data_IF_025879577051
#
_entry.id   IF_025879577051
#
_cell.length_a   1.000
_cell.length_b   1.000
_cell.length_c   1.000
_cell.angle_alpha   90.00
_cell.angle_beta   90.00
_cell.angle_gamma   90.00
#
_symmetry.space_group_name_H-M   'P 1'
#
loop_
_entity.id
_entity.type
_entity.pdbx_description
1 polymer ?
#
# COMPACT_ATOMS: atom_id res chain seq x y z
N UNK A 1 13.80 -22.31 -11.52
CA UNK A 1 14.74 -22.37 -9.98
C UNK A 1 12.37 -21.93 -9.37
N UNK A 2 12.18 -23.03 -8.79
CA UNK A 2 10.88 -22.85 -8.47
C UNK A 2 10.20 -22.60 -7.10
N UNK A 3 10.89 -21.90 -6.64
CA UNK A 3 11.34 -21.92 -4.83
C UNK A 3 11.80 -20.30 -4.89
N UNK A 4 11.11 -20.03 -3.86
CA UNK A 4 12.23 -18.41 -3.45
C UNK A 4 12.37 -19.18 -2.11
N UNK A 5 13.32 -18.99 -1.16
CA UNK A 5 13.74 -18.72 0.17
C UNK A 5 14.70 -17.89 0.51
N UNK A 6 13.68 -17.05 1.40
CA UNK A 6 14.43 -15.60 2.10
C UNK A 6 14.51 -15.56 3.50
N UNK A 7 15.96 -15.91 4.43
CA UNK A 7 16.29 -15.98 5.84
C UNK A 7 16.77 -14.64 6.53
N UNK A 8 15.91 -14.26 7.64
CA UNK A 8 16.30 -13.14 8.51
C UNK A 8 17.36 -12.90 9.25
N UNK A 9 18.79 -12.65 8.30
CA UNK A 9 19.87 -13.07 8.30
C UNK A 9 20.36 -11.02 8.13
N UNK A 10 21.49 -11.13 8.89
CA UNK A 10 22.08 -9.49 8.49
C UNK A 10 22.08 -8.61 6.84
N UNK A 11 22.47 -9.63 6.46
CA UNK A 11 22.48 -9.20 4.89
C UNK A 11 21.06 -8.87 4.02
N UNK A 12 20.45 -9.53 4.24
CA UNK A 12 18.50 -9.91 3.47
C UNK A 12 17.81 -9.50 4.45
N UNK A 13 18.38 -8.72 5.64
CA UNK A 13 16.99 -7.89 6.67
C UNK A 13 16.32 -7.24 5.84
N UNK A 14 16.23 -6.10 5.02
CA UNK A 14 15.80 -5.18 3.96
C UNK A 14 14.88 -6.10 3.34
N UNK A 15 15.46 -6.86 2.54
CA UNK A 15 14.29 -8.00 1.52
C UNK A 15 13.78 -8.25 2.21
N UNK A 16 13.83 -9.15 3.22
CA UNK A 16 13.00 -10.30 3.89
C UNK A 16 12.36 -9.19 4.66
N UNK A 17 12.51 -7.50 5.09
CA UNK A 17 11.18 -7.12 5.49
C UNK A 17 10.66 -6.70 4.51
N UNK A 18 10.84 -6.35 3.85
CA UNK A 18 10.14 -6.09 2.60
C UNK A 18 9.35 -7.04 1.43
N UNK A 19 9.96 -8.23 1.49
CA UNK A 19 9.18 -9.25 0.79
C UNK A 19 7.93 -9.80 2.05
N UNK A 20 8.45 -9.73 3.66
CA UNK A 20 7.00 -9.66 4.80
C UNK A 20 6.18 -8.88 4.11
N UNK A 21 6.26 -7.34 4.13
CA UNK A 21 5.35 -6.73 3.76
C UNK A 21 4.51 -6.67 2.70
N UNK A 22 4.69 -7.04 1.19
CA UNK A 22 4.70 -8.46 0.27
C UNK A 22 3.50 -9.81 0.83
N UNK A 23 3.83 -10.31 1.48
CA UNK A 23 3.18 -11.09 1.92
C UNK A 23 2.10 -11.11 2.75
N UNK A 24 2.03 -9.61 3.33
CA UNK A 24 0.81 -9.05 4.14
C UNK A 24 -0.13 -9.25 3.56
N UNK A 25 -0.06 -8.29 2.27
CA UNK A 25 -1.51 -8.49 1.35
C UNK A 25 -1.98 -9.70 0.90
N UNK A 26 -1.57 -10.56 0.79
CA UNK A 26 -2.40 -11.73 0.28
C UNK A 26 -3.61 -11.70 1.45
N UNK A 27 -4.35 -12.21 0.34
CA UNK A 27 -5.49 -12.79 1.06
C UNK A 27 -5.72 -13.74 2.03
N UNK A 28 -6.18 -13.75 3.54
CA UNK A 28 -6.24 -15.30 4.19
C UNK A 28 -7.61 -16.00 4.07
N UNK A 29 -8.35 -15.21 2.96
CA UNK A 29 -9.51 -16.35 3.18
C UNK A 29 -9.39 -17.10 2.22
N UNK A 30 -9.60 -18.46 2.44
CA UNK A 30 -9.31 -19.64 1.50
C UNK A 30 -10.63 -19.46 0.68
N UNK A 31 -11.72 -18.89 0.72
CA UNK A 31 -12.16 -18.85 -0.76
C UNK A 31 -11.83 -18.34 -1.81
N UNK A 32 -10.87 -17.38 -1.32
CA UNK A 32 -10.28 -16.64 -2.63
C UNK A 32 -8.87 -17.35 -2.92
N UNK A 33 -8.69 -18.50 -3.53
CA UNK A 33 -7.81 -18.65 -3.54
C UNK A 33 -6.61 -19.01 -4.15
N UNK A 34 -6.89 -18.13 -5.55
CA UNK A 34 -6.16 -17.31 -6.40
C UNK A 34 -5.04 -16.18 -5.46
N UNK A 35 -5.94 -15.44 -4.77
CA UNK A 35 -5.14 -14.48 -4.09
C UNK A 35 -4.71 -14.39 -2.61
N UNK A 36 -4.82 -15.85 -1.93
CA UNK A 36 -4.56 -16.31 -1.03
C UNK A 36 -2.33 -16.71 -1.37
N UNK A 37 -2.40 -16.19 -2.84
CA UNK A 37 -1.26 -16.67 -3.36
C UNK A 37 -0.35 -15.57 -3.33
N UNK A 38 0.79 -15.66 -3.84
CA UNK A 38 1.78 -14.11 -4.71
C UNK A 38 1.34 -14.59 -6.40
N UNK A 39 1.67 -13.39 -7.42
CA UNK A 39 2.63 -13.33 -8.73
C UNK A 39 3.43 -13.04 -8.67
N UNK A 40 4.74 -14.12 -9.30
CA UNK A 40 6.09 -13.36 -9.35
C UNK A 40 6.06 -12.91 -10.91
N UNK A 41 6.72 -12.17 -11.40
CA UNK A 41 7.05 -11.66 -12.89
C UNK A 41 8.45 -11.67 -12.72
N UNK A 42 8.73 -11.87 -14.03
CA UNK A 42 10.46 -11.62 -14.33
C UNK A 42 10.94 -10.14 -14.65
N UNK A 43 11.95 -9.49 -14.60
CA UNK A 43 12.47 -8.18 -14.61
C UNK A 43 14.05 -8.72 -15.36
N UNK A 44 14.45 -7.14 -15.50
CA UNK A 44 15.72 -7.10 -16.47
C UNK A 44 16.65 -7.80 -14.88
N UNK A 45 16.74 -7.38 -13.55
CA UNK A 45 16.93 -7.40 -12.58
C UNK A 45 16.93 -8.20 -11.76
N UNK A 46 16.06 -9.29 -11.82
CA UNK A 46 15.82 -10.09 -10.90
C UNK A 46 14.08 -10.57 -11.02
N UNK A 47 13.02 -10.56 -10.32
CA UNK A 47 11.88 -10.79 -9.82
C UNK A 47 10.89 -9.59 -9.46
N UNK A 48 9.64 -9.21 -9.39
CA UNK A 48 9.10 -8.42 -8.72
C UNK A 48 8.07 -9.61 -8.15
N UNK A 49 7.62 -9.22 -6.97
CA UNK A 49 6.35 -10.15 -6.32
C UNK A 49 5.41 -9.08 -6.15
N UNK A 50 3.97 -9.71 -6.46
CA UNK A 50 2.68 -9.29 -6.03
C UNK A 50 1.72 -9.86 -5.38
N UNK A 51 0.93 -9.35 -4.38
CA UNK A 51 0.26 -9.91 -3.75
C UNK A 51 -1.37 -8.63 -3.44
N UNK A 52 -2.05 -8.73 -3.36
CA UNK A 52 -3.75 -8.41 -3.06
C UNK A 52 -4.41 -9.19 -2.06
N UNK A 53 -5.38 -8.53 -1.26
CA UNK A 53 -6.37 -8.79 -0.84
C UNK A 53 -8.03 -8.60 -1.09
N UNK A 54 -7.41 -7.79 -2.75
CA UNK A 54 -9.04 -7.20 -3.24
C UNK A 54 -9.27 -5.42 -2.61
N UNK A 55 -8.70 -5.29 -1.56
CA UNK A 55 -8.46 -4.16 -0.81
C UNK A 55 -7.65 -3.21 -1.08
N UNK A 56 -6.48 -4.33 -1.01
CA UNK A 56 -4.88 -3.53 -1.65
C UNK A 56 -3.99 -4.24 -2.08
N UNK A 57 -2.97 -4.15 -2.94
CA UNK A 57 -2.51 -4.62 -3.24
C UNK A 57 -0.53 -3.85 -3.45
N UNK A 58 0.25 -4.86 -2.78
CA UNK A 58 1.39 -4.15 -2.82
C UNK A 58 2.30 -5.09 -3.88
N UNK A 59 3.42 -4.22 -4.94
CA UNK A 59 4.59 -5.15 -5.24
C UNK A 59 5.93 -4.59 -5.19
N UNK A 60 6.41 -5.43 -4.93
CA UNK A 60 8.06 -4.77 -4.39
C UNK A 60 8.68 -6.16 -5.53
N UNK A 61 9.91 -5.22 -5.95
CA UNK A 61 11.50 -5.73 -6.96
C UNK A 61 12.72 -6.05 -5.95
N UNK A 62 12.91 -7.64 -6.19
CA UNK A 62 13.59 -7.96 -5.73
C UNK A 62 15.02 -8.15 -6.71
N UNK A 63 15.69 -8.18 -6.35
CA UNK A 63 17.21 -9.06 -6.83
C UNK A 63 17.19 -10.67 -6.71
N UNK A 64 15.93 -11.27 -6.85
CA UNK A 64 16.74 -12.51 -6.71
C UNK A 64 16.00 -13.27 -8.00
N UNK A 65 16.72 -14.65 -8.13
CA UNK A 65 16.09 -15.17 -9.34
C UNK A 65 14.89 -16.16 -9.21
N UNK A 66 14.06 -16.13 -9.77
CA UNK A 66 13.05 -17.36 -9.81
C UNK A 66 12.35 -17.43 -11.32
N UNK A 67 11.31 -18.29 -11.49
CA UNK A 67 10.73 -18.38 -12.65
C UNK A 67 9.35 -17.21 -12.13
N UNK A 68 8.85 -16.95 -13.44
CA UNK A 68 7.47 -16.62 -13.59
C UNK A 68 6.21 -17.13 -13.41
N UNK A 69 5.45 -16.84 -12.19
CA UNK A 69 3.98 -17.63 -12.22
C UNK A 69 3.48 -17.42 -11.29
N UNK A 70 2.44 -18.11 -10.51
CA UNK A 70 1.33 -18.01 -9.19
C UNK A 70 2.54 -18.91 -8.43
N UNK A 71 2.74 -18.29 -6.92
CA UNK A 71 3.47 -19.01 -5.78
C UNK A 71 2.78 -19.31 -4.32
N UNK A 72 2.46 -20.59 -3.90
CA UNK A 72 2.31 -20.49 -2.88
C UNK A 72 3.35 -19.88 -1.68
N UNK A 73 2.30 -19.63 -0.52
CA UNK A 73 3.23 -18.93 0.58
C UNK A 73 3.32 -20.56 1.57
N UNK A 74 4.24 -20.82 1.72
CA UNK A 74 4.19 -22.12 2.51
C UNK A 74 4.95 -21.70 4.12
N UNK A 75 5.45 -20.80 4.16
CA UNK A 75 5.88 -19.98 5.30
C UNK A 75 6.51 -18.98 5.15
N UNK A 76 5.78 -17.95 5.99
CA UNK A 76 6.30 -16.39 6.86
C UNK A 76 5.72 -16.42 7.87
N UNK A 77 7.69 -16.56 8.40
CA UNK A 77 7.75 -16.30 9.49
C UNK A 77 8.54 -15.07 10.25
N UNK A 78 8.89 -15.34 11.75
CA UNK A 78 10.20 -14.25 12.00
C UNK A 78 11.36 -14.82 11.53
N UNK A 79 11.89 -15.82 11.03
CA UNK A 79 13.04 -16.38 11.29
C UNK A 79 13.27 -16.76 8.87
N UNK A 80 12.21 -16.69 8.38
CA UNK A 80 11.95 -17.35 7.53
C UNK A 80 10.90 -17.45 6.46
N UNK A 81 11.20 -16.35 5.16
CA UNK A 81 10.21 -16.68 3.76
C UNK A 81 9.99 -17.85 3.31
N UNK A 82 9.30 -18.84 2.84
CA UNK A 82 9.43 -19.76 1.72
C UNK A 82 8.43 -19.56 1.30
N UNK A 83 8.32 -19.89 -0.61
CA UNK A 83 7.32 -19.62 -1.40
C UNK A 83 7.74 -20.91 -2.30
N UNK A 84 7.00 -21.47 -3.03
CA UNK A 84 7.29 -23.03 -3.73
C UNK A 84 5.99 -22.39 -5.07
N UNK A 85 6.66 -22.48 -6.30
CA UNK A 85 5.24 -22.26 -7.71
C UNK A 85 4.32 -23.51 -7.34
N UNK A 86 3.03 -22.60 -7.85
CA UNK A 86 2.17 -23.55 -7.02
C UNK A 86 2.15 -24.27 -9.10
N UNK A 87 1.27 -25.29 -8.74
CA UNK A 87 1.21 -26.41 -9.72
C UNK A 87 -0.19 -26.53 -10.57
N UNK A 88 -0.98 -25.79 -9.99
CA UNK A 88 -2.39 -25.25 -10.73
C UNK A 88 -2.28 -23.94 -11.67
N UNK A 89 -3.07 -24.24 -12.55
CA UNK A 89 -3.26 -23.52 -13.67
C UNK A 89 -4.45 -22.28 -12.75
N UNK A 90 -3.69 -21.60 -12.49
CA UNK A 90 -4.63 -19.74 -11.75
C UNK A 90 -4.26 -18.79 -13.18
N UNK A 91 -5.54 -17.91 -12.77
CA UNK A 91 -5.24 -16.68 -13.26
C UNK A 91 -5.24 -15.85 -12.04
N UNK A 92 -4.17 -15.27 -12.10
CA UNK A 92 -3.71 -13.92 -11.13
C UNK A 92 -4.59 -13.12 -11.40
N UNK A 93 -5.13 -11.99 -10.74
CA UNK A 93 -5.97 -10.40 -11.09
C UNK A 93 -5.32 -9.79 -12.13
N UNK A 94 -5.80 -8.91 -12.63
CA UNK A 94 -4.99 -7.91 -13.73
C UNK A 94 -4.39 -6.84 -12.95
N UNK A 95 -3.38 -7.06 -11.87
CA UNK A 95 -2.89 -5.86 -11.17
C UNK A 95 -2.96 -4.91 -11.42
N UNK A 96 -2.66 -4.70 -12.64
CA UNK A 96 -1.96 -3.44 -13.73
C UNK A 96 -3.51 -2.56 -13.96
N UNK A 97 -4.62 -3.29 -14.13
CA UNK A 97 -6.06 -2.58 -14.15
C UNK A 97 -6.24 -1.67 -12.38
N UNK A 98 -5.71 -1.72 -11.90
CA UNK A 98 -5.89 -1.09 -10.26
C UNK A 98 -4.95 -0.21 -9.76
N UNK A 99 -3.97 -0.01 -10.62
CA UNK A 99 -2.60 1.13 -10.59
C UNK A 99 -3.39 2.62 -10.86
N UNK A 100 -3.48 3.24 -10.23
CA UNK A 100 -4.52 4.57 -10.60
C UNK A 100 -3.17 5.55 -11.43
N UNK A 101 -3.65 6.64 -12.28
CA UNK A 101 -2.63 7.77 -12.99
C UNK A 101 -2.09 8.13 -11.60
N UNK A 102 -0.79 8.04 -12.40
CA UNK A 102 0.22 9.01 -11.12
C UNK A 102 0.76 10.45 -11.81
N UNK A 103 0.56 10.84 -12.57
CA UNK A 103 0.92 11.82 -13.22
C UNK A 103 -0.28 12.68 -13.90
N UNK A 104 -0.10 13.95 -13.80
CA UNK A 104 -0.95 15.18 -14.72
C UNK A 104 -1.90 15.80 -13.89
N UNK A 105 -2.52 17.02 -13.82
CA UNK A 105 -3.19 18.37 -13.48
C UNK A 105 -4.79 17.38 -12.51
N UNK A 106 -4.66 16.23 -12.93
CA UNK A 106 -6.04 15.88 -11.82
C UNK A 106 -5.24 15.02 -10.23
N UNK A 107 -4.08 15.04 -10.53
CA UNK A 107 -3.88 14.25 -9.26
C UNK A 107 -3.03 15.22 -8.25
N UNK A 108 -3.03 14.85 -7.15
CA UNK A 108 -2.13 15.72 -5.59
C UNK A 108 -0.78 14.32 -6.06
N UNK A 109 0.11 15.27 -6.01
CA UNK A 109 1.26 14.04 -5.77
C UNK A 109 2.22 14.63 -4.48
N UNK A 110 2.68 14.14 -3.46
CA UNK A 110 3.24 14.43 -1.79
C UNK A 110 4.21 13.81 -2.09
N UNK A 111 5.60 13.97 -1.01
CA UNK A 111 6.31 13.09 -0.75
C UNK A 111 6.70 13.14 0.56
N UNK A 112 6.97 12.20 1.21
CA UNK A 112 7.10 11.63 2.70
C UNK A 112 7.19 10.70 2.93
N UNK A 113 7.38 10.68 4.28
CA UNK A 113 8.45 9.15 4.68
C UNK A 113 7.16 8.43 5.92
N UNK A 114 7.33 7.45 5.86
CA UNK A 114 6.60 5.97 6.42
C UNK A 114 5.05 6.05 6.31
N UNK A 115 4.42 5.48 7.37
CA UNK A 115 2.61 5.31 7.37
C UNK A 115 2.30 6.92 7.81
N UNK A 116 2.54 6.76 8.66
CA UNK A 116 1.54 8.16 9.21
C UNK A 116 1.61 9.36 8.27
N UNK A 117 2.87 9.55 7.34
CA UNK A 117 2.83 10.48 6.40
C UNK A 117 1.50 10.31 5.40
N UNK A 118 1.48 8.97 5.17
CA UNK A 118 -0.04 8.38 4.23
C UNK A 118 -0.65 8.80 4.76
N UNK A 119 -1.31 8.72 5.46
CA UNK A 119 -2.57 8.72 6.85
C UNK A 119 -3.39 10.00 6.55
N UNK A 120 -2.10 10.74 6.89
CA UNK A 120 -2.47 12.28 7.37
C UNK A 120 -2.62 13.07 5.96
N UNK A 121 -1.76 12.54 5.21
CA UNK A 121 -1.89 13.47 3.86
C UNK A 121 -3.42 12.80 3.03
N UNK A 122 -3.64 11.23 2.94
CA UNK A 122 -4.99 10.77 2.89
C UNK A 122 -5.81 11.90 2.80
N UNK A 123 -6.21 11.77 4.48
CA UNK A 123 -7.04 12.21 4.99
C UNK A 123 -7.34 13.46 4.90
N UNK A 124 -6.20 14.34 4.77
CA UNK A 124 -6.20 15.82 4.68
C UNK A 124 -6.60 16.45 3.30
N UNK A 125 -6.39 15.48 2.52
CA UNK A 125 -7.33 15.53 0.92
C UNK A 125 -8.78 14.70 1.03
N UNK A 126 -9.02 14.34 2.21
CA UNK A 126 -10.89 14.18 2.05
C UNK A 126 -10.36 12.01 1.62
N UNK A 127 -9.46 11.56 1.48
CA UNK A 127 -9.48 10.26 1.50
C UNK A 127 -9.09 9.46 2.45
N UNK A 128 -10.26 8.75 2.52
CA UNK A 128 -9.90 7.87 4.10
C UNK A 128 -9.62 6.82 3.68
N UNK A 129 -8.10 6.18 4.31
CA UNK A 129 -7.81 4.57 4.28
C UNK A 129 -7.75 4.21 5.61
N UNK A 130 -7.88 3.02 5.54
CA UNK A 130 -7.78 1.60 6.94
C UNK A 130 -6.05 1.73 7.23
N UNK A 131 -5.92 2.15 8.54
CA UNK A 131 -4.08 1.86 8.87
C UNK A 131 -3.91 0.78 8.62
N UNK A 132 -4.83 -0.31 9.04
CA UNK A 132 -4.39 -1.81 8.53
C UNK A 132 -3.68 -1.97 7.17
N UNK A 133 -4.32 -1.49 6.09
CA UNK A 133 -4.17 -1.50 5.17
C UNK A 133 -3.10 -0.80 4.19
N UNK A 134 -2.20 0.36 5.25
CA UNK A 134 -0.93 0.58 4.52
C UNK A 134 0.58 -0.13 5.33
N UNK A 135 0.85 -1.33 4.62
CA UNK A 135 1.83 -1.55 5.07
C UNK A 135 2.83 -1.23 4.21
N UNK A 136 3.66 -0.22 5.30
CA UNK A 136 4.70 0.66 4.92
C UNK A 136 5.53 0.82 6.41
N UNK A 137 6.48 0.63 6.20
CA UNK A 137 7.76 0.98 7.54
C UNK A 137 7.84 2.29 7.87
N UNK A 138 8.05 2.58 9.06
CA UNK A 138 7.86 4.16 9.50
C UNK A 138 8.97 5.16 8.59
N UNK A 139 10.23 4.29 8.47
CA UNK A 139 11.41 5.09 7.63
C UNK A 139 11.21 5.03 5.78
N UNK A 140 10.25 4.22 5.74
CA UNK A 140 9.93 3.68 3.81
C UNK A 140 9.58 5.34 3.25
N UNK A 141 10.81 5.94 2.65
CA UNK A 141 10.28 6.90 1.92
C UNK A 141 9.84 6.64 0.67
N UNK A 142 8.02 7.99 0.45
CA UNK A 142 7.72 7.63 -0.73
C UNK A 142 7.45 9.07 -1.19
N UNK A 143 6.34 8.28 -2.15
CA UNK A 143 5.56 9.48 -2.88
C UNK A 143 4.15 8.96 -3.00
N UNK A 144 3.21 9.73 -2.60
CA UNK A 144 1.84 9.57 -2.71
C UNK A 144 1.70 10.42 -3.92
N UNK A 145 0.21 9.64 -4.53
CA UNK A 145 -0.43 9.96 -5.76
C UNK A 145 -2.10 9.97 -5.41
N UNK A 146 -2.81 10.80 -5.39
CA UNK A 146 -4.35 10.76 -4.77
C UNK A 146 -4.92 11.21 -6.09
N UNK A 147 -6.29 10.85 -6.71
CA UNK A 147 -6.74 11.40 -7.50
C UNK A 147 -7.78 12.98 -6.84
N UNK A 148 -7.35 13.89 -7.64
CA UNK A 148 -8.55 14.50 -7.75
C UNK A 148 -9.74 14.61 -7.91
N UNK A 149 -10.46 13.66 -8.65
CA UNK A 149 -11.86 13.35 -8.63
C UNK A 149 -12.10 12.55 -8.05
N UNK A 150 -13.42 12.88 -7.06
CA UNK A 150 -13.82 11.89 -6.16
C UNK A 150 -12.55 11.16 -5.42
N UNK A 151 -11.78 11.48 -4.76
CA UNK A 151 -11.06 11.08 -3.61
C UNK A 151 -11.59 9.71 -2.67
N UNK A 152 -12.40 9.89 -2.36
CA UNK A 152 -13.04 8.77 -1.51
C UNK A 152 -13.79 7.79 -2.10
N UNK A 153 -13.22 7.41 -3.79
CA UNK A 153 -13.83 6.28 -4.37
C UNK A 153 -12.96 5.63 -4.83
N UNK A 154 -11.64 6.99 -5.41
CA UNK A 154 -10.08 6.21 -6.40
C UNK A 154 -9.91 5.98 -5.40
N UNK A 155 -8.98 4.96 -5.92
CA UNK A 155 -7.31 3.80 -5.35
C UNK A 155 -6.32 5.31 -4.68
N UNK A 156 -5.89 5.15 -3.80
CA UNK A 156 -4.78 6.01 -3.28
C UNK A 156 -3.35 4.67 -3.45
N UNK A 157 -2.54 5.70 -3.93
CA UNK A 157 -1.16 4.86 -4.76
C UNK A 157 0.20 5.46 -3.86
N UNK A 158 0.96 4.73 -3.56
CA UNK A 158 2.36 4.46 -3.12
C UNK A 158 3.22 4.13 -3.34
N UNK A 159 4.02 4.82 -4.28
CA UNK A 159 5.24 4.73 -5.08
C UNK A 159 6.78 5.11 -4.16
N UNK A 160 7.87 4.09 -4.57
CA UNK A 160 8.99 4.59 -4.32
C UNK A 160 10.04 3.85 -5.39
N UNK A 161 11.41 3.63 -5.15
CA UNK A 161 12.43 2.76 -6.27
C UNK A 161 11.89 1.45 -6.25
N UNK A 162 11.48 0.97 -5.77
CA UNK A 162 11.14 -0.75 -5.40
C UNK A 162 10.09 -1.17 -5.16
N UNK A 163 8.71 -0.60 -4.92
CA UNK A 163 7.50 -0.44 -4.35
C UNK A 163 6.66 0.34 -5.34
N UNK A 164 5.38 -0.78 -5.43
CA UNK A 164 4.20 0.19 -5.89
C UNK A 164 2.95 -0.63 -4.16
N UNK A 165 2.18 0.16 -4.12
CA UNK A 165 1.29 -0.19 -2.63
C UNK A 165 0.03 0.66 -3.22
N UNK A 166 -1.00 -0.16 -3.75
CA UNK A 166 -2.13 0.70 -4.16
C UNK A 166 -3.33 -0.08 -2.77
N UNK A 167 -4.10 1.11 -2.44
CA UNK A 167 -4.85 1.11 -1.24
C UNK A 167 -5.97 1.50 -1.62
N UNK A 168 -7.09 1.12 -1.37
CA UNK A 168 -8.60 1.69 -1.47
C UNK A 168 -8.81 2.38 -0.31
N UNK A 169 -9.86 3.24 -0.58
CA UNK A 169 -10.16 3.89 0.22
C UNK A 169 -11.75 3.30 0.86
N UNK A 170 -11.74 3.26 2.22
CA UNK A 170 -12.72 3.43 2.89
C UNK A 170 -13.58 4.71 3.10
N UNK A 171 -15.11 4.04 2.61
CA UNK A 171 -16.36 5.18 2.78
C UNK A 171 -16.37 5.49 4.63
N UNK A 172 -16.38 6.40 5.06
CA UNK A 172 -16.65 6.90 6.17
C UNK A 172 -18.36 6.79 6.44
N UNK A 173 -19.21 6.33 7.40
CA UNK A 173 -20.39 6.44 7.61
C UNK A 173 -21.07 8.18 7.47
N UNK A 174 -22.08 8.63 7.58
CA UNK A 174 -22.55 9.87 7.28
C UNK A 174 -22.43 10.58 8.68
N UNK A 175 -22.29 9.65 9.88
CA UNK A 175 -21.83 10.03 11.46
C UNK A 175 -20.69 10.74 11.51
N UNK A 176 -19.37 9.57 10.99
CA UNK A 176 -17.92 9.92 11.07
C UNK A 176 -18.12 11.27 10.59
N UNK A 177 -18.48 11.47 9.23
CA UNK A 177 -18.70 12.86 8.09
C UNK A 177 -18.35 13.94 9.10
N UNK A 178 -19.81 13.83 9.36
CA UNK A 178 -20.43 15.41 10.73
C UNK A 178 -19.85 15.41 11.71
N UNK A 179 -19.00 14.51 12.31
CA UNK A 179 -17.98 14.39 13.48
C UNK A 179 -16.79 15.68 12.91
N UNK A 180 -16.35 14.67 11.99
CA UNK A 180 -14.91 15.60 11.67
C UNK A 180 -15.10 16.91 10.90
N UNK A 181 -16.19 16.96 10.66
CA UNK A 181 -17.07 18.43 9.89
C UNK A 181 -17.25 19.14 11.14
N UNK A 182 -17.22 18.93 11.81
CA UNK A 182 -17.62 19.73 13.05
C UNK A 182 -16.50 20.56 14.02
N UNK A 183 -15.06 19.37 14.25
CA UNK A 183 -13.93 19.75 14.50
C UNK A 183 -13.47 20.32 13.46
N UNK A 184 -13.53 20.53 12.46
CA UNK A 184 -12.68 21.28 11.56
C UNK A 184 -13.29 22.78 11.25
N UNK A 185 -14.29 22.51 11.25
CA UNK A 185 -15.06 23.93 11.94
C UNK A 185 -14.69 24.51 13.02
N UNK A 186 -14.56 24.03 14.16
CA UNK A 186 -14.10 24.31 15.39
C UNK A 186 -12.64 25.27 15.35
N UNK A 187 -11.89 24.29 15.03
CA UNK A 187 -10.52 24.89 14.66
C UNK A 187 -10.41 25.81 13.80
N UNK A 188 -10.95 25.78 12.64
CA UNK A 188 -10.71 27.38 11.93
C UNK A 188 -11.89 28.21 12.36
N UNK A 189 -12.89 28.44 13.34
CA UNK A 189 -13.47 29.90 13.91
C UNK A 189 -12.02 30.19 15.24
N UNK A 190 -11.48 28.84 15.67
CA UNK A 190 -10.30 29.50 17.16
C UNK A 190 -9.21 30.18 16.07
N UNK A 191 -8.59 29.20 14.98
CA UNK A 191 -7.29 29.69 14.13
C UNK A 191 -7.72 31.40 13.79
N UNK A 192 -9.24 31.62 13.07
CA UNK A 192 -9.48 33.00 12.66
C UNK A 192 -9.54 33.83 14.55
N UNK A 193 -10.21 33.13 15.54
CA UNK A 193 -10.28 34.47 16.56
C UNK A 193 -8.81 35.04 16.98
N UNK A 194 -7.77 33.83 17.40
CA UNK A 194 -6.35 33.75 17.58
C UNK A 194 -5.34 34.78 16.30
N UNK A 195 -6.24 34.85 15.04
CA UNK A 195 -5.86 35.60 14.17
C UNK A 195 -6.07 37.27 14.79
N UNK A 196 -7.60 37.38 14.55
CA UNK A 196 -8.21 38.73 15.00
C UNK A 196 -7.55 39.27 16.52
N UNK A 197 -7.57 38.27 17.54
CA UNK A 197 -6.42 38.91 18.82
C UNK A 197 -5.23 39.36 18.79
N UNK A 198 -4.29 38.55 18.07
CA UNK A 198 -3.13 39.35 17.11
C UNK A 198 -3.12 40.17 16.46
N UNK A 199 -3.63 40.69 15.70
CA UNK A 199 -4.46 42.47 15.35
C UNK A 199 -4.69 42.97 16.03
N UNK A 200 -5.51 42.96 16.41
CA UNK A 200 -5.80 43.78 17.93
C UNK A 200 -4.96 44.09 18.49
N UNK A 201 -3.82 43.48 19.15
CA UNK A 201 -3.14 44.00 20.16
C UNK A 201 -1.56 44.27 19.29
#
# INVERSE_FOLDING_TARGET
MNTIELNNDKYNRADFARMKSVLACASKDSTRHVITKVLVENNEDGITIIATDGKRMRSDRFSLEAGPGIYDIKACTAKTVFLTQCQEELIFPSYRQVIPISSGAGVYTLEGVGKQFVLWATAGLGCWVDPKLVELGDDEAVTLHIQKIDPKRSPVLVTNETTTLVVMPMMLDHYWIQQIEAIQTERVMQAMKEKEDRIAA
#
